data_IF_492661083331
#
_entry.id   IF_492661083331
#
_cell.length_a   1.000
_cell.length_b   1.000
_cell.length_c   1.000
_cell.angle_alpha   90.00
_cell.angle_beta   90.00
_cell.angle_gamma   90.00
#
_symmetry.space_group_name_H-M   'P 1'
#
loop_
_entity.id
_entity.type
_entity.pdbx_description
1 polymer ?
#
# COMPACT_ATOMS: atom_id res chain seq x y z
N UNK A 1 -19.55 9.03 -28.42
CA UNK A 1 -18.31 8.04 -27.94
C UNK A 1 -19.21 6.87 -27.51
N UNK A 2 -18.83 5.93 -28.14
CA UNK A 2 -19.01 4.55 -27.97
C UNK A 2 -19.26 3.89 -26.47
N UNK A 3 -19.87 2.82 -26.77
CA UNK A 3 -19.71 2.21 -25.09
C UNK A 3 -18.23 1.21 -24.84
N UNK A 4 -17.67 0.93 -25.38
CA UNK A 4 -16.18 0.49 -25.69
C UNK A 4 -15.41 1.79 -25.08
N UNK A 5 -15.33 2.98 -26.23
CA UNK A 5 -14.71 3.72 -25.77
C UNK A 5 -15.15 4.13 -23.88
N UNK A 6 -15.64 4.75 -23.31
CA UNK A 6 -16.42 4.82 -22.28
C UNK A 6 -15.73 4.04 -21.04
N UNK A 7 -16.06 2.40 -21.60
CA UNK A 7 -15.36 1.39 -20.82
C UNK A 7 -14.06 1.67 -20.38
N UNK A 8 -13.36 1.75 -21.91
CA UNK A 8 -11.58 1.59 -21.76
C UNK A 8 -11.39 3.13 -20.86
N UNK A 9 -12.14 4.58 -21.08
CA UNK A 9 -11.78 5.62 -20.46
C UNK A 9 -11.92 5.56 -18.69
N UNK A 10 -12.98 4.72 -18.69
CA UNK A 10 -13.17 4.33 -17.11
C UNK A 10 -11.87 3.38 -16.51
N UNK A 11 -11.62 2.35 -17.09
CA UNK A 11 -10.66 1.66 -16.79
C UNK A 11 -9.46 2.37 -16.51
N UNK A 12 -8.34 2.64 -17.78
CA UNK A 12 -7.35 3.48 -17.52
C UNK A 12 -7.38 4.46 -16.71
N UNK A 13 -8.58 5.62 -16.02
CA UNK A 13 -8.62 6.45 -15.03
C UNK A 13 -8.36 5.63 -13.66
N UNK A 14 -9.51 4.52 -13.33
CA UNK A 14 -9.29 3.48 -12.34
C UNK A 14 -7.66 2.79 -11.95
N UNK A 15 -7.18 2.72 -13.05
CA UNK A 15 -5.76 2.47 -12.73
C UNK A 15 -4.81 3.33 -12.57
N UNK A 16 -4.87 4.69 -13.29
CA UNK A 16 -3.77 5.51 -12.49
C UNK A 16 -4.04 6.14 -11.31
N UNK A 17 -5.16 5.96 -10.75
CA UNK A 17 -6.29 6.59 -9.54
C UNK A 17 -5.30 5.07 -8.51
N UNK A 18 -5.50 3.88 -8.99
CA UNK A 18 -4.70 2.62 -7.76
C UNK A 18 -3.17 2.87 -7.67
N UNK A 19 -2.34 3.52 -9.30
CA UNK A 19 -1.13 3.26 -9.10
C UNK A 19 -0.68 4.55 -8.62
N UNK A 20 -1.52 6.02 -8.70
CA UNK A 20 -0.94 7.04 -7.52
C UNK A 20 -1.39 6.64 -5.79
N UNK A 21 -2.29 5.96 -5.64
CA UNK A 21 -2.90 5.18 -4.15
C UNK A 21 -1.28 4.20 -3.65
N UNK A 22 -1.11 3.23 -4.28
CA UNK A 22 0.09 2.58 -3.96
C UNK A 22 0.96 3.48 -3.92
N UNK A 23 1.76 4.09 -4.77
CA UNK A 23 2.65 4.94 -4.70
C UNK A 23 2.97 5.68 -3.81
N UNK A 24 1.85 6.21 -2.94
CA UNK A 24 1.56 7.15 -1.61
C UNK A 24 2.01 6.28 -0.74
N UNK A 25 1.23 5.20 -0.47
CA UNK A 25 1.57 4.11 0.38
C UNK A 25 2.86 3.62 0.66
N UNK A 26 3.10 3.41 -0.15
CA UNK A 26 4.74 2.93 -0.60
C UNK A 26 5.34 4.11 -0.16
N UNK A 27 5.38 5.64 -0.26
CA UNK A 27 6.49 6.31 0.15
C UNK A 27 6.00 6.38 1.43
N UNK A 28 5.07 6.58 1.98
CA UNK A 28 4.33 6.79 3.08
C UNK A 28 5.11 5.59 4.23
N UNK A 29 4.89 4.33 3.90
CA UNK A 29 5.60 2.87 4.51
C UNK A 29 7.02 2.97 4.88
N UNK A 30 8.03 3.49 3.34
CA UNK A 30 9.48 3.86 3.63
C UNK A 30 9.78 4.60 4.70
N UNK A 31 9.12 5.71 5.02
CA UNK A 31 9.84 6.98 5.12
C UNK A 31 9.41 6.56 7.07
N UNK A 32 8.04 6.29 7.00
CA UNK A 32 7.33 5.93 8.45
C UNK A 32 7.98 4.89 9.03
N UNK A 33 8.69 3.87 8.54
CA UNK A 33 9.48 2.40 8.62
C UNK A 33 10.94 3.39 9.32
N UNK A 34 11.56 4.25 8.80
CA UNK A 34 12.84 4.70 8.83
C UNK A 34 12.85 5.97 10.18
N UNK A 35 12.20 5.77 10.34
CA UNK A 35 11.35 6.58 11.59
C UNK A 35 10.75 6.56 12.83
N UNK A 36 9.81 5.56 12.70
CA UNK A 36 9.11 4.64 13.70
C UNK A 36 10.24 3.35 14.20
N UNK A 37 10.87 2.68 13.15
CA UNK A 37 11.55 1.57 13.85
C UNK A 37 12.59 1.74 14.52
N UNK A 38 13.48 2.86 14.06
CA UNK A 38 14.79 2.38 14.72
C UNK A 38 14.43 3.56 16.33
N UNK A 39 13.45 4.13 16.61
CA UNK A 39 12.71 5.02 17.45
C UNK A 39 12.09 3.81 18.58
N UNK A 40 11.48 3.00 18.17
CA UNK A 40 10.48 1.93 18.74
C UNK A 40 11.42 0.80 19.20
N UNK A 41 12.62 0.34 18.28
CA UNK A 41 13.03 -1.17 18.79
C UNK A 41 14.92 -0.26 18.82
N UNK A 42 15.41 0.53 19.61
CA UNK A 42 16.45 1.11 19.25
C UNK A 42 17.92 -0.18 19.44
N UNK A 43 17.57 -0.95 20.14
CA UNK A 43 18.51 -2.31 20.82
C UNK A 43 18.30 -3.38 20.05
N UNK A 44 17.10 -4.04 19.26
CA UNK A 44 16.89 -4.72 18.47
C UNK A 44 17.75 -3.96 16.79
N UNK A 45 17.52 -2.77 16.10
CA UNK A 45 18.98 -2.29 15.26
C UNK A 45 19.64 -2.66 15.68
N UNK A 46 20.71 -1.85 16.87
CA UNK A 46 21.75 -2.09 17.25
C UNK A 46 22.22 -3.33 17.49
N UNK A 47 21.42 -4.84 17.71
CA UNK A 47 22.48 -5.76 17.50
C UNK A 47 21.57 -6.94 15.75
N UNK A 48 21.38 -5.66 15.11
CA UNK A 48 20.97 -6.15 13.39
C UNK A 48 19.99 -7.40 13.51
N UNK A 49 18.79 -7.58 14.87
CA UNK A 49 17.75 -8.25 15.06
C UNK A 49 16.38 -7.50 13.70
N UNK A 50 16.48 -6.68 13.64
CA UNK A 50 15.54 -5.29 13.18
C UNK A 50 16.73 -4.22 11.92
N UNK A 51 15.87 -4.55 10.66
CA UNK A 51 16.37 -3.19 9.88
C UNK A 51 15.72 -2.04 10.17
N UNK A 52 16.79 -0.95 10.33
CA UNK A 52 16.61 0.29 10.47
C UNK A 52 15.87 0.94 9.40
N UNK A 53 16.08 0.63 8.52
CA UNK A 53 16.14 0.56 6.71
C UNK A 53 15.41 -0.56 6.02
N UNK A 54 13.93 -0.54 5.40
CA UNK A 54 13.90 -1.35 4.38
C UNK A 54 14.01 -1.24 3.09
N UNK A 55 14.43 -2.25 1.92
CA UNK A 55 14.93 -2.26 0.82
C UNK A 55 13.20 -1.19 0.25
N UNK A 56 13.58 -0.67 -0.91
CA UNK A 56 12.60 -0.28 -1.92
C UNK A 56 11.14 -1.62 -2.41
N UNK A 57 11.90 -2.63 -2.63
CA UNK A 57 11.12 -3.55 -3.07
C UNK A 57 10.35 -4.23 -1.99
N UNK A 58 10.75 -4.35 -0.61
CA UNK A 58 10.15 -4.76 0.61
C UNK A 58 9.05 -3.79 1.02
N UNK A 59 8.85 -2.20 0.59
CA UNK A 59 8.26 -0.79 1.12
C UNK A 59 7.09 -1.16 0.10
N UNK A 60 7.64 -2.08 -0.86
CA UNK A 60 6.73 -2.04 -2.15
C UNK A 60 5.45 -3.48 -1.70
N UNK A 61 6.27 -4.30 -1.12
CA UNK A 61 5.94 -5.78 -1.27
C UNK A 61 4.83 -5.59 0.39
N UNK A 62 5.08 -4.49 0.91
CA UNK A 62 4.33 -3.96 2.13
C UNK A 62 2.84 -3.25 1.74
N UNK A 63 3.09 -1.54 0.61
CA UNK A 63 2.55 -1.68 0.42
C UNK A 63 1.43 -1.78 -0.47
N UNK A 64 1.75 -3.10 -1.52
CA UNK A 64 0.71 -4.10 -2.17
C UNK A 64 0.24 -4.82 -1.20
N UNK A 65 0.47 -5.36 -0.21
CA UNK A 65 0.01 -6.23 1.36
C UNK A 65 -1.04 -5.46 1.73
N UNK A 66 -1.01 -4.73 1.99
CA UNK A 66 -1.98 -3.09 2.72
C UNK A 66 -3.05 -3.19 1.85
N UNK A 67 -3.14 -2.79 0.81
CA UNK A 67 -3.62 -2.36 -0.24
C UNK A 67 -4.90 -3.44 -1.02
N UNK A 68 -4.34 -4.65 -0.77
CA UNK A 68 -4.95 -6.24 -0.79
C UNK A 68 -6.05 -6.33 0.44
N UNK A 69 -5.50 -6.00 1.51
CA UNK A 69 -5.94 -6.54 3.09
C UNK A 69 -6.85 -4.91 3.40
N UNK A 70 -6.81 -4.15 2.36
CA UNK A 70 -7.89 -3.18 2.83
C UNK A 70 -9.22 -3.28 1.74
N UNK A 71 -8.91 -4.05 0.66
CA UNK A 71 -9.33 -4.06 -0.44
C UNK A 71 -10.87 -5.40 0.35
N UNK A 72 -10.25 -6.46 0.83
CA UNK A 72 -11.08 -7.46 1.28
C UNK A 72 -11.56 -7.16 2.33
N UNK A 73 -10.99 -6.04 3.12
CA UNK A 73 -12.25 -5.67 4.25
C UNK A 73 -13.34 -4.78 3.88
N UNK A 74 -13.20 -4.11 3.00
CA UNK A 74 -14.27 -3.69 2.50
C UNK A 74 -15.53 -4.25 1.93
N UNK A 75 -14.51 -5.61 1.01
CA UNK A 75 -15.59 -6.31 0.43
C UNK A 75 -16.56 -7.23 1.78
N UNK A 76 -16.42 -7.53 2.68
CA UNK A 76 -16.84 -8.23 3.75
C UNK A 76 -18.53 -7.40 4.57
N UNK A 77 -17.85 -5.72 4.27
CA UNK A 77 -19.03 -4.93 4.65
C UNK A 77 -20.51 -4.60 3.62
N UNK A 78 -20.31 -4.87 2.56
CA UNK A 78 -21.40 -5.09 1.76
C UNK A 78 -22.09 -6.12 1.78
N UNK A 79 -21.84 -7.60 2.49
CA UNK A 79 -23.06 -8.65 2.21
C UNK A 79 -23.89 -8.10 3.30
N UNK A 80 -23.96 -7.25 4.32
CA UNK A 80 -24.59 -7.11 5.30
C UNK A 80 -25.37 -6.24 5.63
N UNK A 81 -25.76 -5.80 3.90
CA UNK A 81 -26.91 -4.35 4.13
C UNK A 81 -28.10 -5.03 3.29
N UNK A 82 -29.05 -6.73 3.66
CA UNK A 82 -29.89 -6.91 3.08
C UNK A 82 -30.70 -8.22 4.29
#
# INVERSE_FOLDING_TARGET
>A
MNKKTKIFAIISGAIGIMIGIVTIAFFVIKFLWAWTIPDLFPGAVEQGLIAAEISWLTSFKLALFFGILSATSKANVKYKSD
#
